data_IF_781872342450
#
_entry.id   IF_781872342450
#
_cell.length_a   1.000
_cell.length_b   1.000
_cell.length_c   1.000
_cell.angle_alpha   90.00
_cell.angle_beta   90.00
_cell.angle_gamma   90.00
#
_symmetry.space_group_name_H-M   'P 1'
#
loop_
_entity.id
_entity.type
_entity.pdbx_description
1 polymer ?
#
# COMPACT_ATOMS: atom_id res chain seq x y z
N UNK A 1 48.34 -47.18 17.80
CA UNK A 1 47.81 -46.24 18.90
C UNK A 1 48.08 -44.71 18.18
N UNK A 2 46.83 -44.11 17.39
CA UNK A 2 46.53 -42.71 16.93
C UNK A 2 44.80 -42.68 17.27
N UNK A 3 44.25 -42.21 17.83
CA UNK A 3 42.62 -42.86 18.28
C UNK A 3 41.88 -41.92 17.05
N UNK A 4 40.69 -42.82 16.61
CA UNK A 4 40.06 -41.78 16.23
C UNK A 4 39.14 -41.28 17.44
N UNK A 5 38.98 -39.85 17.40
CA UNK A 5 37.86 -39.76 18.06
C UNK A 5 36.83 -38.56 16.86
N UNK A 6 35.59 -39.48 16.95
CA UNK A 6 34.24 -38.62 16.12
C UNK A 6 34.04 -37.79 17.48
N UNK A 7 32.22 -37.21 17.47
CA UNK A 7 31.45 -36.63 18.62
C UNK A 7 31.94 -34.81 18.23
N UNK A 8 31.06 -34.00 18.67
CA UNK A 8 29.93 -34.55 18.27
C UNK A 8 29.03 -32.58 17.70
N UNK A 9 28.64 -32.70 16.72
CA UNK A 9 26.71 -32.26 17.35
C UNK A 9 26.52 -31.19 17.67
N UNK A 10 27.17 -29.71 17.26
CA UNK A 10 26.34 -27.76 17.78
C UNK A 10 25.71 -27.94 16.58
N UNK A 11 24.01 -28.12 17.53
CA UNK A 11 22.89 -28.34 16.69
C UNK A 11 22.90 -26.11 16.94
N UNK A 12 23.27 -25.84 15.61
CA UNK A 12 22.86 -24.38 15.70
C UNK A 12 21.32 -23.82 15.86
N UNK A 13 21.16 -24.30 17.19
CA UNK A 13 19.77 -23.89 17.62
C UNK A 13 19.61 -22.24 17.39
N UNK A 14 18.10 -21.98 17.01
CA UNK A 14 17.23 -20.77 17.00
C UNK A 14 17.63 -19.26 17.50
N UNK A 15 18.25 -18.26 16.72
CA UNK A 15 17.71 -16.73 16.89
C UNK A 15 16.82 -16.21 15.73
N UNK A 16 16.34 -16.99 14.94
CA UNK A 16 14.89 -16.36 14.67
C UNK A 16 13.96 -15.55 15.29
N UNK A 17 13.85 -14.65 15.01
CA UNK A 17 12.53 -13.73 15.79
C UNK A 17 12.29 -13.05 17.00
N UNK A 18 13.36 -12.44 16.63
CA UNK A 18 13.01 -10.91 17.75
C UNK A 18 12.38 -9.79 16.76
N UNK A 19 10.51 -10.12 16.98
CA UNK A 19 9.97 -9.94 16.03
C UNK A 19 10.51 -7.84 16.07
N UNK A 20 10.43 -7.64 15.05
CA UNK A 20 10.83 -6.28 14.81
C UNK A 20 9.26 -5.44 15.24
N UNK A 21 9.76 -4.34 16.39
CA UNK A 21 8.46 -3.61 16.87
C UNK A 21 7.98 -3.36 15.64
N UNK A 22 6.45 -3.50 15.53
CA UNK A 22 5.87 -3.35 13.82
C UNK A 22 5.63 -1.69 14.18
N UNK A 23 5.73 -0.68 13.66
CA UNK A 23 6.11 0.78 13.48
C UNK A 23 4.27 0.85 13.24
N UNK A 24 3.74 1.61 13.77
CA UNK A 24 2.32 2.02 13.30
C UNK A 24 2.42 3.06 12.20
N UNK A 25 1.64 3.17 11.43
CA UNK A 25 1.31 3.82 10.14
C UNK A 25 1.78 5.25 10.59
N UNK A 26 1.89 5.69 9.68
CA UNK A 26 2.60 7.25 9.51
C UNK A 26 1.45 8.05 8.82
N UNK A 27 0.71 9.41 9.29
CA UNK A 27 -0.15 10.46 8.40
C UNK A 27 0.41 11.42 8.16
N UNK A 28 0.72 11.98 6.60
CA UNK A 28 1.24 13.21 6.65
C UNK A 28 -0.27 14.56 6.40
N UNK A 29 -0.12 15.43 6.84
CA UNK A 29 -0.78 16.01 7.05
C UNK A 29 -1.05 17.29 5.08
N UNK A 30 -1.99 16.82 4.71
CA UNK A 30 -1.92 18.16 2.91
C UNK A 30 -1.54 19.14 3.19
N UNK A 31 -2.09 19.78 4.33
CA UNK A 31 -1.70 21.25 4.53
C UNK A 31 -0.54 21.40 5.15
N UNK A 32 0.50 20.15 6.19
CA UNK A 32 1.58 20.30 5.91
C UNK A 32 2.62 20.52 5.14
N UNK A 33 2.01 19.14 4.25
CA UNK A 33 3.01 18.66 2.80
C UNK A 33 2.84 20.41 1.51
N UNK A 34 1.67 20.85 1.37
CA UNK A 34 1.93 22.47 1.01
C UNK A 34 2.64 23.89 1.31
N UNK A 35 2.69 23.50 3.12
CA UNK A 35 3.54 24.06 3.34
C UNK A 35 4.75 24.14 3.26
N UNK A 36 5.54 22.86 3.20
CA UNK A 36 6.73 22.61 2.71
C UNK A 36 7.00 22.50 1.36
N UNK A 37 6.12 22.56 0.38
CA UNK A 37 6.05 22.81 -0.56
C UNK A 37 6.31 24.24 -1.09
N UNK A 38 5.82 25.12 -0.64
CA UNK A 38 5.74 26.58 -0.39
C UNK A 38 6.82 27.28 -0.44
N UNK A 39 7.28 26.47 1.21
CA UNK A 39 9.05 26.91 1.63
C UNK A 39 9.68 26.63 0.47
N UNK A 40 9.77 25.04 -0.07
CA UNK A 40 10.90 25.10 -1.10
C UNK A 40 11.07 25.60 -1.99
N UNK A 41 10.00 26.13 -2.61
CA UNK A 41 9.61 26.83 -3.76
C UNK A 41 10.16 28.32 -3.68
N UNK A 42 9.73 28.82 -2.21
CA UNK A 42 10.91 30.37 -2.11
C UNK A 42 11.82 30.07 -1.83
N UNK A 43 13.00 28.77 -1.09
CA UNK A 43 14.25 28.55 -1.30
C UNK A 43 15.32 28.47 -2.82
N UNK A 44 14.10 28.29 -3.71
CA UNK A 44 14.80 27.75 -5.64
C UNK A 44 15.06 26.31 -4.97
N UNK A 45 14.49 25.59 -3.92
CA UNK A 45 14.55 24.23 -4.29
C UNK A 45 14.05 23.27 -5.14
N UNK A 46 13.40 23.67 -6.19
CA UNK A 46 12.09 23.29 -7.10
C UNK A 46 13.01 23.37 -8.20
N UNK A 47 13.87 22.25 -8.86
CA UNK A 47 14.52 22.03 -9.80
C UNK A 47 13.53 21.94 -11.16
N UNK A 48 13.62 22.96 -12.28
CA UNK A 48 13.02 22.70 -13.89
C UNK A 48 12.48 21.89 -14.29
N UNK A 49 13.99 20.68 -13.90
CA UNK A 49 14.15 19.39 -15.13
C UNK A 49 13.49 18.26 -13.74
N UNK A 50 13.40 18.82 -12.73
CA UNK A 50 12.19 17.61 -11.71
C UNK A 50 10.98 18.24 -12.23
N UNK A 51 10.29 19.08 -12.60
CA UNK A 51 8.79 18.93 -12.65
C UNK A 51 8.66 18.35 -14.10
N UNK A 52 9.52 18.51 -15.31
CA UNK A 52 9.65 17.76 -16.17
C UNK A 52 9.49 16.54 -15.99
N UNK A 53 10.23 15.80 -15.33
CA UNK A 53 10.21 14.72 -15.46
C UNK A 53 9.44 13.56 -14.59
N UNK A 54 8.62 14.47 -13.70
CA UNK A 54 7.61 14.07 -13.27
C UNK A 54 6.30 13.99 -13.96
N UNK A 55 6.14 14.76 -15.34
CA UNK A 55 5.14 14.84 -16.12
C UNK A 55 5.34 14.01 -16.68
N UNK A 56 6.59 13.29 -17.47
CA UNK A 56 7.11 12.36 -18.31
C UNK A 56 6.36 10.80 -17.39
N UNK A 57 6.77 11.04 -16.49
CA UNK A 57 6.18 9.93 -15.77
C UNK A 57 4.79 9.45 -15.36
N UNK A 58 3.97 10.67 -15.41
CA UNK A 58 2.55 10.90 -15.31
C UNK A 58 1.89 10.47 -16.62
N UNK A 59 2.50 10.70 -17.47
CA UNK A 59 1.96 10.59 -18.76
C UNK A 59 2.79 9.03 -19.29
N UNK A 60 3.57 8.22 -18.38
CA UNK A 60 3.90 6.83 -19.04
C UNK A 60 2.41 5.63 -18.24
N UNK A 61 1.82 6.95 -16.99
CA UNK A 61 1.33 6.27 -16.13
C UNK A 61 -0.12 5.16 -16.41
N UNK A 62 -0.12 3.79 -16.36
CA UNK A 62 -0.99 3.07 -17.07
C UNK A 62 -2.79 3.75 -16.30
N UNK A 63 -3.53 3.58 -17.23
CA UNK A 63 -4.75 3.88 -17.12
C UNK A 63 -5.81 3.05 -16.48
N UNK A 64 -5.66 1.62 -17.57
CA UNK A 64 -6.09 0.40 -16.76
C UNK A 64 -5.89 -0.57 -16.10
N UNK A 65 -6.38 -1.91 -15.47
CA UNK A 65 -6.08 -3.10 -15.31
C UNK A 65 -5.13 -3.86 -16.64
N UNK A 66 -5.67 -3.77 -17.40
CA UNK A 66 -5.56 -3.87 -18.91
C UNK A 66 -3.51 -3.81 -18.85
N UNK A 67 -3.17 -2.31 -19.16
CA UNK A 67 -2.43 -1.63 -18.94
C UNK A 67 -1.23 -2.23 -18.14
N UNK A 68 -1.80 -2.49 -16.44
CA UNK A 68 -0.63 -2.69 -15.72
C UNK A 68 -0.51 -3.85 -14.87
N UNK A 69 -1.18 -5.06 -15.36
CA UNK A 69 -1.81 -6.28 -15.04
C UNK A 69 -0.17 -7.17 -14.87
N UNK A 70 0.58 -6.78 -16.10
CA UNK A 70 1.63 -7.66 -16.81
C UNK A 70 2.76 -6.66 -16.21
N UNK A 71 2.84 -5.32 -15.63
CA UNK A 71 3.17 -4.76 -15.45
C UNK A 71 4.86 -5.81 -14.42
N UNK A 72 6.00 -4.31 -14.16
CA UNK A 72 6.77 -5.14 -13.48
C UNK A 72 6.54 -5.19 -11.74
N UNK A 73 7.07 -5.75 -11.06
CA UNK A 73 6.85 -5.96 -9.61
C UNK A 73 7.71 -5.79 -8.82
N UNK A 74 7.95 -4.89 -7.82
CA UNK A 74 6.77 -4.09 -7.06
C UNK A 74 6.55 -2.78 -7.68
N UNK A 75 4.81 -2.74 -7.83
CA UNK A 75 4.19 -1.78 -8.79
C UNK A 75 5.00 0.24 -8.00
N UNK A 76 5.43 0.82 -9.07
CA UNK A 76 6.01 1.87 -8.25
C UNK A 76 5.07 2.73 -8.62
N UNK A 77 4.14 2.62 -8.95
CA UNK A 77 2.70 3.39 -9.02
C UNK A 77 2.30 4.41 -7.95
N UNK A 78 2.63 4.48 -6.79
CA UNK A 78 2.29 4.87 -5.10
C UNK A 78 0.82 5.65 -5.34
N UNK A 79 1.19 6.49 -6.13
CA UNK A 79 -0.13 7.27 -6.40
C UNK A 79 -1.36 6.43 -7.13
N UNK A 80 -1.39 5.01 -7.26
CA UNK A 80 -2.43 4.26 -7.74
C UNK A 80 -3.72 4.35 -6.70
N UNK A 81 -4.83 4.34 -6.65
CA UNK A 81 -5.72 4.17 -5.40
C UNK A 81 -5.56 2.51 -5.20
N UNK A 82 -5.21 1.64 -5.79
CA UNK A 82 -5.06 -0.06 -5.27
C UNK A 82 -4.16 -0.46 -4.80
N UNK A 83 -2.94 1.00 -4.38
CA UNK A 83 -1.29 1.06 -4.40
C UNK A 83 -1.25 0.55 -2.34
N UNK A 84 -0.70 -0.56 -2.49
CA UNK A 84 -0.80 -0.75 -0.83
C UNK A 84 0.28 -0.21 0.14
N UNK A 85 1.22 1.05 -0.43
CA UNK A 85 2.26 1.17 0.11
C UNK A 85 1.55 2.23 1.28
N UNK A 86 1.37 2.85 0.12
CA UNK A 86 0.60 4.83 0.81
C UNK A 86 -1.51 4.79 0.29
N UNK A 87 -2.03 4.95 1.66
CA UNK A 87 -3.66 4.99 1.45
C UNK A 87 -3.67 6.92 1.10
N UNK A 88 -4.88 7.25 0.29
CA UNK A 88 -4.81 8.81 -0.02
C UNK A 88 -6.13 8.91 0.86
N UNK A 89 -6.68 9.87 1.54
CA UNK A 89 -7.83 9.98 2.23
C UNK A 89 -8.55 11.29 0.97
N UNK A 90 -9.55 10.53 0.64
CA UNK A 90 -10.46 11.44 -0.65
C UNK A 90 -11.00 12.60 0.18
N UNK A 91 -11.20 12.86 1.31
CA UNK A 91 -12.30 14.14 1.50
C UNK A 91 -10.96 14.74 2.18
N UNK A 92 -9.94 14.76 2.58
CA UNK A 92 -9.32 15.73 3.49
C UNK A 92 -7.96 15.39 2.76
N UNK A 93 -7.25 14.44 2.05
CA UNK A 93 -6.06 14.65 0.71
C UNK A 93 -4.89 13.88 1.60
N UNK A 94 -4.91 14.09 2.86
CA UNK A 94 -4.21 13.26 3.95
C UNK A 94 -3.69 12.13 3.34
N UNK A 95 -2.46 11.63 3.38
CA UNK A 95 -1.37 10.52 2.76
C UNK A 95 -0.84 9.65 4.16
N UNK A 96 -1.63 8.45 4.17
CA UNK A 96 -1.03 7.28 5.34
C UNK A 96 -0.21 7.17 4.38
N UNK A 97 1.34 6.47 4.74
CA UNK A 97 2.17 5.52 4.62
C UNK A 97 1.63 3.84 5.59
N UNK A 98 1.28 2.88 4.58
CA UNK A 98 1.06 1.67 5.53
C UNK A 98 2.45 1.23 7.04
N UNK A 99 4.03 1.14 5.76
CA UNK A 99 5.03 0.85 6.66
C UNK A 99 5.72 1.93 6.78
N UNK A 100 6.08 2.97 7.53
CA UNK A 100 6.66 3.70 7.44
C UNK A 100 8.12 3.57 7.39
N UNK A 101 8.61 2.12 8.07
CA UNK A 101 9.88 1.80 8.48
C UNK A 101 10.24 0.79 7.06
N UNK A 102 9.23 0.87 5.89
CA UNK A 102 9.76 -0.20 4.87
C UNK A 102 9.70 0.69 3.77
N UNK A 103 10.40 0.45 2.91
CA UNK A 103 10.46 0.69 1.19
C UNK A 103 9.65 -0.19 0.43
N UNK A 104 9.40 0.23 -0.86
CA UNK A 104 8.63 -0.09 -1.47
C UNK A 104 8.90 -1.68 -2.25
N UNK A 105 9.83 -1.51 -2.14
CA UNK A 105 10.90 -3.28 -2.69
C UNK A 105 10.71 -4.22 -1.73
N UNK A 106 10.45 -3.63 -0.40
CA UNK A 106 10.29 -4.92 0.88
C UNK A 106 8.87 -4.78 1.53
N UNK A 107 8.18 -4.80 0.38
CA UNK A 107 6.75 -4.87 0.37
C UNK A 107 6.35 -6.46 -0.20
N UNK A 108 5.20 -7.44 0.70
CA UNK A 108 5.53 -8.74 -0.07
C UNK A 108 4.11 -8.17 -1.41
N UNK A 109 3.65 -7.17 -0.95
CA UNK A 109 2.58 -7.10 -1.87
C UNK A 109 2.46 -5.37 -2.10
N UNK A 110 2.04 -5.55 -2.92
CA UNK A 110 1.81 -4.13 -3.65
C UNK A 110 1.03 -3.29 -4.37
N UNK A 111 0.31 -4.05 -4.64
CA UNK A 111 -1.45 -4.36 -5.30
C UNK A 111 -2.62 -4.95 -4.60
N UNK A 112 -3.63 -4.22 -4.59
CA UNK A 112 -4.68 -4.56 -3.74
C UNK A 112 -5.39 -5.55 -5.17
N UNK A 113 -5.53 -5.13 -5.93
CA UNK A 113 -5.57 -5.75 -7.00
C UNK A 113 -5.07 -6.99 -7.28
N UNK A 114 -3.67 -7.64 -7.50
CA UNK A 114 -3.26 -8.51 -7.29
C UNK A 114 -3.76 -9.54 -6.55
N UNK A 115 -3.78 -9.08 -5.00
CA UNK A 115 -4.63 -9.95 -3.59
C UNK A 115 -5.43 -9.95 -3.89
N UNK A 116 -6.14 -9.29 -4.69
CA UNK A 116 -7.60 -9.99 -4.93
C UNK A 116 -7.93 -11.00 -5.71
N UNK A 117 -6.99 -10.77 -7.30
CA UNK A 117 -7.09 -11.79 -7.94
C UNK A 117 -6.97 -13.10 -7.73
N UNK A 118 -6.00 -13.74 -6.54
CA UNK A 118 -5.34 -14.82 -5.82
C UNK A 118 -6.95 -15.47 -5.29
N UNK A 119 -7.55 -14.37 -5.12
CA UNK A 119 -9.01 -15.47 -4.30
C UNK A 119 -9.04 -14.70 -2.87
N UNK A 120 -9.80 -15.77 -1.94
CA UNK A 120 -10.21 -15.46 -0.71
C UNK A 120 -8.74 -15.59 0.04
N UNK A 121 -8.78 -14.25 1.50
CA UNK A 121 -7.84 -14.00 2.10
C UNK A 121 -8.84 -13.80 3.43
N UNK A 122 -8.06 -14.09 4.43
CA UNK A 122 -8.63 -13.76 5.92
C UNK A 122 -8.34 -11.84 6.22
N UNK A 123 -9.05 -11.93 7.45
CA UNK A 123 -9.28 -10.21 7.58
C UNK A 123 -7.49 -10.37 7.97
N UNK A 124 -6.90 -11.14 9.10
CA UNK A 124 -5.87 -11.04 9.86
C UNK A 124 -4.50 -10.90 8.56
N UNK A 125 -4.63 -11.84 7.63
CA UNK A 125 -3.91 -11.50 6.51
C UNK A 125 -3.82 -9.94 5.83
N UNK A 126 -5.08 -9.22 5.50
CA UNK A 126 -5.95 -7.92 5.05
C UNK A 126 -4.82 -7.08 6.49
N UNK A 127 -5.18 -7.72 6.83
CA UNK A 127 -4.32 -6.68 8.47
C UNK A 127 -3.02 -6.25 8.37
N UNK A 128 -2.43 -7.99 8.29
CA UNK A 128 -1.21 -7.65 7.99
C UNK A 128 -0.36 -7.04 6.48
N UNK A 129 -1.20 -6.90 5.54
CA UNK A 129 -1.25 -6.36 4.54
C UNK A 129 -1.28 -4.54 4.70
N UNK A 130 -1.96 -4.39 5.45
CA UNK A 130 -2.35 -2.93 5.36
C UNK A 130 -1.67 -2.37 6.83
N UNK A 131 -1.53 -3.40 7.42
CA UNK A 131 -0.94 -2.70 8.62
C UNK A 131 -1.88 -2.36 9.61
N UNK A 132 -3.26 -3.20 9.73
CA UNK A 132 -3.69 -3.12 10.46
C UNK A 132 -4.00 -4.01 11.63
N UNK A 133 -5.23 -3.37 12.42
CA UNK A 133 -5.84 -4.33 13.29
C UNK A 133 -7.15 -5.26 12.39
N UNK A 134 -6.90 -6.86 12.90
CA UNK A 134 -7.86 -7.35 12.62
C UNK A 134 -9.25 -6.96 12.42
N UNK A 135 -9.33 -6.46 14.21
CA UNK A 135 -10.76 -5.66 14.12
C UNK A 135 -11.43 -4.38 13.61
N UNK A 136 -9.96 -3.64 13.08
CA UNK A 136 -10.11 -2.83 12.08
C UNK A 136 -10.61 -3.53 11.00
N UNK A 137 -9.52 -3.80 10.03
CA UNK A 137 -10.32 -4.90 8.96
C UNK A 137 -11.76 -5.26 9.06
N UNK A 138 -12.34 -5.83 10.45
CA UNK A 138 -13.94 -6.80 10.42
C UNK A 138 -14.82 -5.35 10.37
N UNK A 139 -14.39 -4.48 11.14
CA UNK A 139 -15.51 -3.17 10.74
C UNK A 139 -15.28 -2.35 9.45
N UNK A 140 -14.10 -2.41 8.84
CA UNK A 140 -14.10 -1.74 7.52
C UNK A 140 -15.00 -2.75 6.13
N UNK A 141 -14.55 -3.69 6.38
CA UNK A 141 -15.49 -4.83 5.81
C UNK A 141 -17.01 -4.74 5.87
N UNK A 142 -17.65 -4.68 7.41
CA UNK A 142 -19.02 -4.66 8.08
C UNK A 142 -19.46 -3.65 7.06
N UNK A 143 -18.48 -2.23 7.09
CA UNK A 143 -19.14 -1.34 6.99
C UNK A 143 -19.51 -1.51 5.39
N UNK A 144 -18.15 -1.80 4.52
CA UNK A 144 -18.17 -1.88 2.96
C UNK A 144 -19.53 -2.96 2.14
N UNK A 145 -19.48 -3.94 3.13
CA UNK A 145 -20.95 -4.50 3.05
C UNK A 145 -22.29 -4.00 2.68
N UNK A 146 -22.38 -3.03 4.15
CA UNK A 146 -23.83 -2.41 4.03
C UNK A 146 -23.66 -1.48 3.23
N UNK A 147 -22.79 -0.64 2.58
CA UNK A 147 -22.82 0.26 1.68
C UNK A 147 -23.14 -0.69 -0.19
N UNK A 148 -22.69 -1.90 0.17
CA UNK A 148 -23.13 -2.64 -1.15
C UNK A 148 -24.46 -3.21 -1.17
N UNK A 149 -24.78 -3.42 -0.14
CA UNK A 149 -26.35 -3.91 0.17
C UNK A 149 -27.36 -2.96 -0.47
N UNK A 150 -26.84 -1.49 0.11
CA UNK A 150 -27.76 -0.51 -0.10
C UNK A 150 -27.89 -0.03 -1.72
N UNK A 151 -26.74 -0.73 -2.44
CA UNK A 151 -26.62 0.13 -3.99
C UNK A 151 -26.72 -0.95 -4.61
N UNK A 152 -27.13 -2.08 -4.48
CA UNK A 152 -27.71 -3.29 -5.12
C UNK A 152 -29.38 -3.54 -4.37
N UNK A 153 -29.60 -2.64 -3.73
CA UNK A 153 -30.94 -2.53 -3.57
C UNK A 153 -31.63 -1.34 -3.64
N UNK A 154 -30.96 -0.61 -3.79
CA UNK A 154 -31.63 1.29 -4.77
C UNK A 154 -31.83 0.95 -5.81
N UNK A 155 -32.81 1.23 -6.36
CA UNK A 155 -33.54 1.36 -7.90
C UNK A 155 -32.61 2.41 -8.45
N UNK A 156 -31.68 1.92 -9.89
CA UNK A 156 -31.29 2.65 -10.58
C UNK A 156 -32.01 4.10 -10.75
N UNK A 157 -31.11 4.95 -10.83
CA UNK A 157 -31.57 7.07 -10.67
C UNK A 157 -32.50 6.58 -12.19
N UNK A 158 -33.46 7.54 -12.54
CA UNK A 158 -34.19 7.76 -13.24
C UNK A 158 -33.09 8.50 -14.26
N UNK A 159 -32.31 9.06 -14.47
CA UNK A 159 -31.26 9.62 -15.56
C UNK A 159 -30.35 8.60 -16.28
N UNK A 160 -31.03 7.64 -16.19
CA UNK A 160 -30.21 6.48 -17.47
C UNK A 160 -31.31 6.46 -18.69
N UNK A 161 -32.42 6.72 -18.29
CA UNK A 161 -33.21 7.12 -19.25
C UNK A 161 -32.87 8.05 -20.21
N UNK A 162 -31.68 8.17 -20.67
CA UNK A 162 -31.77 9.14 -22.28
C UNK A 162 -32.87 8.68 -22.95
N UNK A 163 -33.46 9.33 -23.73
CA UNK A 163 -34.22 8.24 -25.06
C UNK A 163 -33.74 8.11 -26.40
#
# INVERSE_FOLDING_TARGET
MSEVKQLEGEEEGAEEGKSAERRRSKTMSRKEMARDLRRRRLTGQVDPEESELLQNIDSQRPRTRADCVNGPRPCLFVSCKHNLYLDVNPETGSIKLNFPDKEITELEHTCALDVAEKGGITLEEVGEIMNLTRERIRQVETRGLMKLREATEAEPPVSARKP
#
